data_IF_266672928194
#
_entry.id   IF_266672928194
#
_cell.length_a   1.000
_cell.length_b   1.000
_cell.length_c   1.000
_cell.angle_alpha   90.00
_cell.angle_beta   90.00
_cell.angle_gamma   90.00
#
_symmetry.space_group_name_H-M   'P 1'
#
loop_
_entity.id
_entity.type
_entity.pdbx_description
1 polymer ?
#
# COMPACT_ATOMS: atom_id res chain seq x y z
N UNK A 1 -5.13 14.52 -16.63
CA UNK A 1 -3.99 14.04 -16.28
C UNK A 1 -4.48 13.78 -14.46
N UNK A 2 -5.23 12.62 -13.97
CA UNK A 2 -5.16 12.95 -12.23
C UNK A 2 -5.88 11.45 -12.31
N UNK A 3 -5.25 11.00 -11.71
CA UNK A 3 -5.15 9.37 -10.96
C UNK A 3 -6.22 9.40 -10.03
N UNK A 4 -6.31 9.83 -9.14
CA UNK A 4 -7.32 10.31 -8.32
C UNK A 4 -7.64 12.40 -7.58
N UNK A 5 -8.70 11.81 -7.31
CA UNK A 5 -9.60 13.64 -6.65
C UNK A 5 -9.70 13.28 -5.10
N UNK A 6 -9.68 13.98 -4.03
CA UNK A 6 -10.13 13.99 -2.87
C UNK A 6 -9.54 12.32 -2.24
N UNK A 7 -8.24 12.40 -2.34
CA UNK A 7 -7.89 11.73 -1.91
C UNK A 7 -6.81 12.09 -0.21
N UNK A 8 -6.99 11.42 0.47
CA UNK A 8 -6.51 11.72 1.99
C UNK A 8 -5.80 10.37 3.02
N UNK A 9 -4.69 10.54 3.23
CA UNK A 9 -3.98 9.57 4.32
C UNK A 9 -4.40 9.86 5.75
N UNK A 10 -4.25 9.00 6.79
CA UNK A 10 -5.18 9.63 8.03
C UNK A 10 -4.16 8.52 8.64
N UNK A 11 -2.78 9.19 9.47
CA UNK A 11 -1.66 8.60 9.74
C UNK A 11 -2.69 7.54 11.33
N UNK A 12 -2.33 6.69 11.58
CA UNK A 12 -2.48 5.86 12.75
C UNK A 12 -4.03 6.25 12.67
N UNK A 13 -5.06 5.98 12.23
CA UNK A 13 -6.15 6.13 11.84
C UNK A 13 -6.85 5.27 12.88
N UNK A 14 -8.12 5.58 13.55
CA UNK A 14 -9.15 5.17 14.46
C UNK A 14 -10.41 5.16 14.25
N UNK A 15 -11.38 4.47 14.38
CA UNK A 15 -12.43 4.48 14.24
C UNK A 15 -13.37 5.14 12.71
N UNK A 16 -12.61 5.40 11.93
CA UNK A 16 -12.85 6.32 10.60
C UNK A 16 -12.63 7.51 10.44
N UNK A 17 -11.43 7.87 11.28
CA UNK A 17 -11.05 9.45 11.04
C UNK A 17 -11.69 9.64 12.07
N UNK A 18 -12.28 9.61 13.14
CA UNK A 18 -12.60 10.32 14.26
C UNK A 18 -11.42 10.30 15.25
N UNK A 19 -10.51 9.24 15.27
CA UNK A 19 -9.33 9.77 16.38
C UNK A 19 -8.23 9.79 15.04
N UNK A 20 -7.67 10.85 14.68
CA UNK A 20 -6.71 10.75 13.47
C UNK A 20 -5.99 11.75 14.27
N UNK A 21 -4.75 11.03 15.61
CA UNK A 21 -3.57 11.83 16.32
C UNK A 21 -2.47 12.42 15.20
N UNK A 22 -2.24 12.10 14.03
CA UNK A 22 -1.54 12.58 13.09
C UNK A 22 -2.09 13.74 12.00
N UNK A 23 -3.42 14.36 12.04
CA UNK A 23 -4.58 14.80 11.31
C UNK A 23 -4.72 14.08 10.39
N UNK A 24 -5.21 14.83 9.18
CA UNK A 24 -5.34 14.60 7.94
C UNK A 24 -4.25 15.11 6.68
N UNK A 25 -4.02 14.20 5.77
CA UNK A 25 -3.19 14.67 5.15
C UNK A 25 -3.73 14.25 3.38
N UNK A 26 -3.88 15.31 2.65
CA UNK A 26 -4.49 15.75 1.71
C UNK A 26 -3.31 15.46 0.40
N UNK A 27 -3.83 14.71 -0.59
CA UNK A 27 -2.67 14.22 -1.84
C UNK A 27 -2.99 15.57 -2.60
N UNK A 28 -1.56 16.06 -2.89
CA UNK A 28 -1.17 16.71 -4.00
C UNK A 28 -0.94 16.75 -5.32
N UNK A 29 -0.25 15.32 -5.52
CA UNK A 29 0.12 14.99 -6.40
C UNK A 29 -0.35 13.16 -6.59
N UNK A 30 -0.47 12.28 -7.42
CA UNK A 30 -0.31 11.14 -7.83
C UNK A 30 0.47 10.60 -8.85
N UNK A 31 0.81 9.19 -8.81
CA UNK A 31 2.22 8.91 -9.82
C UNK A 31 1.99 7.21 -10.04
N UNK A 32 1.20 7.13 -11.48
CA UNK A 32 0.69 5.54 -11.52
C UNK A 32 1.39 5.59 -12.51
N UNK A 33 1.87 3.99 -12.98
CA UNK A 33 1.85 3.61 -13.80
C UNK A 33 1.42 3.21 -14.98
N UNK A 34 1.57 3.92 -16.16
CA UNK A 34 1.03 4.16 -17.70
C UNK A 34 0.14 2.61 -18.38
N UNK A 35 1.01 1.66 -17.90
CA UNK A 35 0.27 0.21 -17.95
C UNK A 35 -0.50 -0.14 -17.30
N UNK A 36 -0.47 0.20 -16.20
CA UNK A 36 -2.01 0.07 -15.46
C UNK A 36 -3.12 0.41 -15.88
N UNK A 37 -2.59 2.27 -16.47
CA UNK A 37 -4.07 3.00 -17.17
C UNK A 37 -4.05 2.53 -18.32
N UNK A 38 -3.50 2.06 -19.03
CA UNK A 38 -3.22 1.45 -20.33
C UNK A 38 -4.37 0.22 -20.70
N UNK A 39 -3.49 -1.14 -19.96
CA UNK A 39 -3.50 -1.64 -19.74
C UNK A 39 -4.74 -2.71 -18.39
N UNK A 40 -4.80 -2.22 -17.65
CA UNK A 40 -5.66 -2.75 -16.56
C UNK A 40 -7.23 -2.36 -16.58
N UNK A 41 -8.12 -2.62 -15.80
CA UNK A 41 -9.28 -2.68 -16.21
C UNK A 41 -10.47 -3.36 -14.61
N UNK A 42 -11.38 -3.10 -14.33
CA UNK A 42 -11.80 -4.01 -13.19
C UNK A 42 -12.74 -4.16 -13.30
N UNK A 43 -13.49 -5.55 -12.98
CA UNK A 43 -14.76 -6.59 -13.54
C UNK A 43 -15.76 -6.12 -12.78
N UNK A 44 -16.88 -6.57 -12.87
CA UNK A 44 -18.12 -6.34 -12.27
C UNK A 44 -17.67 -6.53 -10.60
N UNK A 45 -17.02 -7.61 -10.55
CA UNK A 45 -16.54 -8.10 -8.54
C UNK A 45 -15.74 -7.28 -8.30
N UNK A 46 -15.41 -6.03 -8.70
CA UNK A 46 -14.23 -5.08 -8.45
C UNK A 46 -12.69 -5.83 -8.26
N UNK A 47 -12.50 -6.80 -9.04
CA UNK A 47 -11.33 -7.40 -9.31
C UNK A 47 -10.30 -6.13 -10.47
N UNK A 48 -8.93 -6.44 -10.46
CA UNK A 48 -8.52 -5.77 -11.39
C UNK A 48 -7.96 -7.26 -12.28
N UNK A 49 -7.83 -6.58 -13.93
CA UNK A 49 -7.70 -7.61 -14.97
C UNK A 49 -7.00 -6.84 -15.72
N UNK A 50 -6.84 -7.29 -16.69
CA UNK A 50 -5.90 -7.02 -17.79
C UNK A 50 -4.79 -7.61 -17.77
N UNK A 51 -3.92 -6.87 -18.49
CA UNK A 51 -2.59 -6.79 -18.65
C UNK A 51 -1.54 -6.14 -17.88
N UNK A 52 -2.61 -4.66 -17.45
CA UNK A 52 -1.77 -3.52 -16.80
C UNK A 52 -1.64 -4.15 -15.24
N UNK A 53 -2.48 -5.20 -14.51
CA UNK A 53 -2.48 -5.31 -13.27
C UNK A 53 -1.44 -5.85 -12.26
N UNK A 54 -0.27 -5.82 -13.04
CA UNK A 54 1.20 -6.56 -12.88
C UNK A 54 2.06 -5.48 -12.47
N UNK A 55 0.81 -3.73 -12.55
CA UNK A 55 1.89 -2.51 -12.26
C UNK A 55 0.53 -1.77 -11.35
N UNK A 56 -0.26 -2.63 -9.97
CA UNK A 56 -0.71 -1.79 -9.30
C UNK A 56 -0.10 -1.45 -8.02
N UNK A 57 0.70 -0.27 -8.64
CA UNK A 57 0.73 0.30 -7.43
C UNK A 57 0.62 1.97 -7.68
N UNK A 58 0.89 2.41 -6.89
CA UNK A 58 0.90 4.38 -6.93
C UNK A 58 1.93 5.19 -5.63
N UNK A 59 2.43 6.09 -6.17
CA UNK A 59 2.97 6.72 -5.45
C UNK A 59 1.94 8.41 -4.85
N UNK A 60 1.89 8.57 -4.00
CA UNK A 60 1.46 10.34 -3.11
C UNK A 60 2.21 11.42 -2.62
N UNK A 61 1.95 12.46 -3.30
CA UNK A 61 2.83 13.42 -2.46
C UNK A 61 1.81 13.91 -1.39
N UNK A 62 2.11 14.12 -0.43
CA UNK A 62 1.22 14.91 0.33
C UNK A 62 1.26 16.31 0.67
N UNK A 63 0.09 17.23 0.62
CA UNK A 63 0.29 18.79 0.74
C UNK A 63 0.97 18.92 2.15
N UNK A 64 1.71 19.70 2.92
CA UNK A 64 1.97 20.02 3.79
C UNK A 64 1.32 20.77 5.38
N UNK A 65 1.14 20.32 6.16
CA UNK A 65 0.16 20.64 6.84
C UNK A 65 -0.14 22.19 6.89
N UNK A 66 -1.30 22.46 8.23
CA UNK A 66 -1.20 23.63 8.28
C UNK A 66 -0.35 24.80 8.93
N UNK A 67 0.59 24.10 9.64
CA UNK A 67 1.99 24.30 9.89
C UNK A 67 3.67 24.56 9.07
N UNK A 68 3.35 24.06 7.75
CA UNK A 68 4.20 23.98 6.55
C UNK A 68 4.72 22.46 7.16
N UNK A 69 4.82 21.60 7.92
CA UNK A 69 5.75 20.73 7.66
C UNK A 69 5.31 19.36 7.16
N UNK A 70 6.26 18.67 6.65
CA UNK A 70 6.19 17.56 5.93
C UNK A 70 5.28 16.11 6.56
N UNK A 71 4.87 15.01 6.08
CA UNK A 71 3.98 14.18 6.70
C UNK A 71 5.14 13.23 7.93
N UNK A 72 6.25 13.14 6.77
CA UNK A 72 7.49 12.76 7.78
C UNK A 72 7.95 13.09 8.61
N UNK A 73 8.01 14.15 8.93
CA UNK A 73 8.64 15.29 9.76
C UNK A 73 7.75 15.16 11.26
N UNK A 74 6.66 14.30 11.04
CA UNK A 74 5.74 14.15 12.20
C UNK A 74 5.35 12.81 12.22
N UNK A 75 5.14 12.04 11.39
CA UNK A 75 5.16 10.44 11.60
C UNK A 75 5.85 9.58 11.56
N UNK A 76 7.40 10.16 11.02
CA UNK A 76 8.59 9.33 10.38
C UNK A 76 8.09 8.66 9.37
N UNK A 77 8.55 7.33 8.76
CA UNK A 77 8.33 6.98 7.50
C UNK A 77 9.48 5.20 7.81
N UNK A 78 8.96 4.68 6.99
CA UNK A 78 9.14 3.33 6.49
C UNK A 78 10.19 3.72 5.62
N UNK A 79 11.39 2.42 5.08
CA UNK A 79 11.96 2.74 4.41
C UNK A 79 11.63 1.90 3.03
N UNK A 80 11.85 1.45 1.93
CA UNK A 80 11.39 1.21 0.85
C UNK A 80 12.65 0.36 -0.13
N UNK A 81 12.00 -0.47 -0.55
CA UNK A 81 13.04 -1.38 -0.97
C UNK A 81 12.32 -2.05 -2.45
N UNK A 82 13.12 -1.21 -3.64
CA UNK A 82 12.93 -1.51 -5.17
C UNK A 82 13.77 -3.19 -5.56
N UNK A 83 13.05 -4.62 -5.17
CA UNK A 83 13.25 -5.85 -5.40
C UNK A 83 14.31 -6.19 -4.53
N UNK A 84 15.08 -7.25 -3.96
CA UNK A 84 15.60 -7.85 -3.26
C UNK A 84 15.28 -9.28 -2.39
N UNK A 85 16.15 -10.12 -1.69
CA UNK A 85 15.54 -11.15 -1.08
C UNK A 85 14.33 -10.98 -0.05
N UNK A 86 13.27 -11.45 0.15
CA UNK A 86 12.85 -10.94 1.51
C UNK A 86 12.66 -12.64 2.23
N UNK A 87 13.01 -12.72 3.39
CA UNK A 87 13.01 -13.46 4.38
C UNK A 87 11.31 -13.90 4.98
N UNK A 88 10.54 -12.69 5.44
CA UNK A 88 9.60 -12.50 6.47
C UNK A 88 8.57 -10.94 5.69
N UNK A 89 7.69 -11.77 5.78
CA UNK A 89 6.38 -10.34 5.38
C UNK A 89 4.85 -9.79 6.38
N UNK A 90 5.26 -8.69 6.89
CA UNK A 90 4.25 -8.38 7.35
C UNK A 90 3.89 -6.89 7.01
N UNK A 91 2.37 -7.18 6.41
CA UNK A 91 1.41 -6.49 5.96
C UNK A 91 0.10 -6.07 6.96
N UNK A 92 0.13 -4.47 6.21
CA UNK A 92 -1.00 -3.74 7.14
C UNK A 92 -1.89 -3.22 6.26
N UNK A 93 -3.41 -3.22 7.00
CA UNK A 93 -4.36 -2.57 5.81
C UNK A 93 -5.43 -2.04 6.86
N UNK A 94 -6.58 -1.58 6.34
CA UNK A 94 -7.84 -1.41 6.91
C UNK A 94 -8.98 -2.15 6.40
N UNK A 95 -9.09 -3.35 6.28
CA UNK A 95 -10.21 -3.90 5.92
C UNK A 95 -11.39 -3.62 6.43
N UNK A 96 -12.39 -2.98 5.41
CA UNK A 96 -13.84 -2.57 5.19
C UNK A 96 -15.10 -3.46 4.99
N UNK A 97 -14.84 -4.86 4.44
CA UNK A 97 -15.75 -5.83 4.33
C UNK A 97 -15.95 -6.89 5.83
N UNK A 98 -17.26 -7.16 6.01
CA UNK A 98 -17.35 -8.28 7.15
C UNK A 98 -16.57 -9.91 6.70
N UNK A 99 -15.52 -10.07 7.48
CA UNK A 99 -16.33 -9.51 8.93
C UNK A 99 -15.57 -8.22 9.95
N UNK A 100 -14.76 -7.73 9.02
CA UNK A 100 -13.98 -6.48 9.14
C UNK A 100 -14.99 -5.22 8.89
N UNK A 101 -15.12 -4.34 9.65
CA UNK A 101 -15.68 -2.67 9.74
C UNK A 101 -14.87 -1.39 9.00
N UNK A 102 -13.42 -1.05 8.72
CA UNK A 102 -12.29 -0.71 8.59
C UNK A 102 -12.32 0.33 9.47
N UNK A 103 -12.28 -0.11 11.13
CA UNK A 103 -12.03 1.05 12.03
C UNK A 103 -11.41 0.97 12.40
N UNK A 104 -10.56 -0.16 12.38
CA UNK A 104 -9.06 -0.33 12.93
C UNK A 104 -7.66 -0.83 11.74
N UNK A 105 -6.57 -0.93 12.48
CA UNK A 105 -5.49 -1.17 11.81
C UNK A 105 -5.76 -2.91 11.93
N UNK A 106 -5.29 -3.81 10.66
CA UNK A 106 -5.05 -4.87 10.97
C UNK A 106 -3.30 -5.55 10.47
N UNK A 107 -3.25 -6.68 10.32
CA UNK A 107 -1.95 -7.05 10.06
C UNK A 107 -2.43 -8.52 10.32
N UNK A 108 -0.91 -8.83 9.00
CA UNK A 108 -0.75 -10.49 8.59
C UNK A 108 0.74 -10.62 8.38
N UNK A 109 1.08 -11.57 9.70
CA UNK A 109 2.76 -11.78 9.63
C UNK A 109 3.06 -13.20 8.69
N UNK A 110 4.05 -13.31 8.38
CA UNK A 110 4.36 -14.97 7.70
C UNK A 110 5.54 -14.80 7.41
N UNK A 111 6.66 -15.41 7.61
CA UNK A 111 7.76 -16.29 7.40
C UNK A 111 7.29 -17.48 6.16
N UNK A 112 6.08 -18.25 6.25
CA UNK A 112 5.78 -18.88 5.56
C UNK A 112 5.36 -17.87 3.62
N UNK A 113 5.37 -17.20 3.20
CA UNK A 113 4.78 -16.38 2.42
C UNK A 113 5.05 -16.98 0.88
N UNK A 114 4.68 -16.90 -0.54
CA UNK A 114 4.28 -17.62 -1.48
C UNK A 114 4.78 -17.05 -2.55
N UNK A 115 4.88 -17.71 -3.55
CA UNK A 115 5.14 -17.23 -4.91
C UNK A 115 3.91 -17.27 -5.75
N UNK A 116 3.10 -16.14 -6.01
CA UNK A 116 1.39 -16.32 -7.08
C UNK A 116 2.17 -16.28 -8.34
N UNK A 117 0.94 -16.30 -9.50
CA UNK A 117 1.18 -15.97 -10.69
C UNK A 117 1.87 -14.50 -11.18
N UNK A 118 2.68 -14.70 -12.04
CA UNK A 118 3.97 -13.52 -12.47
C UNK A 118 4.41 -13.19 -11.54
N UNK A 119 4.94 -14.10 -10.39
CA UNK A 119 6.07 -13.09 -9.60
C UNK A 119 5.03 -12.82 -8.23
N UNK A 120 4.08 -12.18 -7.70
CA UNK A 120 3.13 -12.07 -7.22
C UNK A 120 3.79 -12.19 -5.92
N UNK A 121 3.78 -11.97 -5.15
CA UNK A 121 4.05 -11.93 -3.20
C UNK A 121 2.81 -12.95 -2.60
N UNK A 122 2.54 -13.59 -2.03
CA UNK A 122 0.96 -14.03 -1.53
C UNK A 122 1.20 -14.35 -0.01
N UNK A 123 0.16 -14.52 0.93
CA UNK A 123 0.25 -14.75 2.16
C UNK A 123 -1.20 -14.85 2.23
N UNK A 124 -1.02 -16.38 3.85
CA UNK A 124 -2.44 -16.44 3.85
C UNK A 124 -2.77 -15.21 4.79
N UNK A 125 -3.60 -14.50 4.75
CA UNK A 125 -4.06 -13.17 5.38
C UNK A 125 -5.83 -13.31 5.23
N UNK A 126 -6.69 -12.71 6.07
CA UNK A 126 -8.28 -13.07 5.98
C UNK A 126 -8.58 -11.29 5.72
N UNK A 127 -7.87 -10.38 5.84
CA UNK A 127 -8.21 -8.86 5.25
C UNK A 127 -9.26 -9.26 4.00
N UNK A 128 -10.19 -8.40 4.19
CA UNK A 128 -10.75 -7.87 2.87
C UNK A 128 -10.86 -6.70 2.51
N UNK A 129 -11.53 -6.53 1.08
CA UNK A 129 -11.79 -5.01 0.88
C UNK A 129 -11.48 -3.73 1.88
N UNK A 130 -10.69 -2.60 1.50
CA UNK A 130 -10.01 -1.92 2.46
C UNK A 130 -8.92 -2.31 2.62
N UNK A 131 -8.31 -3.37 2.42
CA UNK A 131 -6.80 -3.63 2.61
C UNK A 131 -5.87 -3.49 1.55
N UNK A 132 -6.89 -3.22 0.26
CA UNK A 132 -5.76 -2.60 -1.15
C UNK A 132 -5.21 -1.66 -0.84
N UNK A 133 -3.82 -1.19 -0.93
CA UNK A 133 -2.86 -0.17 -0.88
C UNK A 133 -1.68 -0.29 0.54
N UNK A 134 -2.23 -1.23 1.50
CA UNK A 134 -2.32 -1.70 2.72
C UNK A 134 -0.38 -2.25 2.04
N UNK A 135 0.90 -1.54 2.68
CA UNK A 135 2.01 -2.08 2.85
C UNK A 135 2.22 -3.13 3.22
N UNK A 136 3.34 -4.12 2.44
CA UNK A 136 3.73 -4.91 2.64
C UNK A 136 5.42 -5.15 2.91
N UNK A 137 5.97 -5.14 4.59
CA UNK A 137 7.45 -4.75 5.01
C UNK A 137 8.41 -6.13 5.39
N UNK A 138 9.46 -6.20 4.54
CA UNK A 138 10.31 -6.89 4.77
C UNK A 138 11.24 -6.60 6.69
N UNK A 139 12.08 -7.51 6.68
CA UNK A 139 12.85 -6.80 7.76
C UNK A 139 12.21 -6.29 9.02
N UNK A 140 11.00 -6.33 9.33
CA UNK A 140 10.35 -5.69 9.69
C UNK A 140 10.69 -5.72 11.83
N UNK A 141 11.36 -4.47 12.14
CA UNK A 141 11.81 -4.81 13.72
C UNK A 141 10.62 -4.38 14.52
N UNK A 142 10.01 -5.16 15.02
CA UNK A 142 9.26 -5.11 16.06
C UNK A 142 9.62 -3.77 17.52
N UNK A 143 10.68 -3.75 17.95
CA UNK A 143 11.28 -2.89 18.87
C UNK A 143 11.03 -1.26 18.03
N UNK A 144 11.28 -1.04 16.80
CA UNK A 144 11.44 0.50 16.42
C UNK A 144 10.53 0.15 15.15
N UNK A 145 9.58 -0.60 15.23
CA UNK A 145 8.45 -0.36 14.13
C UNK A 145 8.84 -0.17 12.53
N UNK A 146 10.02 -0.23 12.68
CA UNK A 146 11.27 -0.13 11.27
C UNK A 146 11.25 -0.97 10.49
N UNK A 147 10.92 -1.07 8.83
CA UNK A 147 11.14 -1.75 7.95
C UNK A 147 11.22 -1.30 6.47
N UNK A 148 11.18 -2.47 5.34
CA UNK A 148 11.42 -2.04 4.14
C UNK A 148 9.98 -2.33 3.57
N UNK A 149 9.15 -1.37 2.71
CA UNK A 149 8.38 -1.45 2.02
C UNK A 149 8.48 -2.19 0.44
N UNK A 150 8.27 -3.25 0.38
CA UNK A 150 8.53 -4.01 -0.62
C UNK A 150 7.24 -4.19 -1.64
N UNK A 151 5.99 -4.21 -1.12
CA UNK A 151 4.91 -4.36 -2.16
C UNK A 151 3.46 -3.88 -1.43
N UNK A 152 2.10 -3.62 -1.87
CA UNK A 152 1.40 -3.05 -1.59
C UNK A 152 0.56 -3.98 -1.90
N UNK A 153 -0.81 -4.14 -1.03
CA UNK A 153 -1.52 -4.79 -1.18
C UNK A 153 -2.89 -5.08 -2.61
N UNK A 154 -2.88 -5.72 -3.81
CA UNK A 154 -3.19 -5.52 -4.74
C UNK A 154 -4.67 -5.95 -5.04
N UNK A 155 -4.69 -7.44 -4.97
CA UNK A 155 -5.38 -8.23 -5.09
C UNK A 155 -5.83 -9.31 -3.89
N UNK A 156 -6.58 -10.32 -3.74
CA UNK A 156 -7.29 -11.11 -2.76
C UNK A 156 -7.88 -12.62 -3.33
N UNK A 157 -7.80 -13.58 -2.71
CA UNK A 157 -8.62 -14.74 -3.18
C UNK A 157 -9.76 -14.62 -1.18
N UNK A 158 -10.00 -15.47 -1.01
CA UNK A 158 -10.87 -15.79 0.21
C UNK A 158 -10.13 -15.85 1.59
N UNK A 159 -8.47 -16.30 1.26
CA UNK A 159 -7.68 -16.53 2.56
C UNK A 159 -6.49 -16.51 2.32
N UNK A 160 -6.28 -14.94 1.31
CA UNK A 160 -4.69 -15.24 0.78
C UNK A 160 -4.80 -13.65 0.41
N UNK A 161 -3.98 -12.55 1.06
CA UNK A 161 -3.55 -11.09 0.03
C UNK A 161 -2.84 -11.63 -1.37
N UNK A 162 -2.38 -10.90 -2.17
CA UNK A 162 -1.51 -10.96 -3.02
C UNK A 162 -0.78 -9.06 -3.73
N UNK A 163 0.10 -9.23 -3.87
CA UNK A 163 0.77 -8.69 -4.21
C UNK A 163 2.03 -8.30 -5.12
N UNK A 164 2.25 -7.53 -6.28
CA UNK A 164 2.98 -7.51 -6.85
C UNK A 164 4.91 -6.66 -6.57
N UNK A 165 5.72 -7.25 -6.38
CA UNK A 165 6.67 -6.73 -5.72
C UNK A 165 7.33 -5.40 -6.13
N UNK A 166 7.69 -4.27 -5.72
CA UNK A 166 8.37 -3.11 -6.03
C UNK A 166 9.65 -3.32 -6.69
N UNK A 167 9.52 -3.27 -8.10
CA UNK A 167 10.59 -3.01 -9.19
C UNK A 167 11.31 -1.99 -9.84
N UNK A 168 11.88 -2.33 -10.65
CA UNK A 168 12.59 -0.83 -11.14
C UNK A 168 11.55 0.49 -11.90
N UNK A 169 10.43 -0.20 -12.32
CA UNK A 169 9.13 0.58 -12.70
C UNK A 169 8.68 1.64 -11.22
N UNK A 170 8.72 0.97 -10.30
CA UNK A 170 8.20 1.61 -8.83
C UNK A 170 9.15 2.87 -8.77
N UNK A 171 10.58 2.17 -8.64
CA UNK A 171 11.72 2.90 -8.60
C UNK A 171 12.02 4.25 -9.53
N UNK A 172 11.26 4.15 -10.75
CA UNK A 172 11.86 5.36 -11.62
C UNK A 172 10.06 6.27 -11.13
N UNK A 173 9.08 5.49 -11.12
CA UNK A 173 7.53 6.89 -10.55
C UNK A 173 8.17 7.37 -9.46
N UNK A 174 8.78 6.46 -7.87
CA UNK A 174 9.24 7.15 -6.55
C UNK A 174 9.97 8.13 -6.86
N UNK A 175 11.07 7.77 -7.77
CA UNK A 175 12.08 8.96 -8.28
C UNK A 175 11.31 10.61 -8.60
N UNK A 176 10.31 10.09 -9.47
CA UNK A 176 9.49 11.21 -10.28
C UNK A 176 8.72 11.85 -8.98
N UNK A 177 8.30 11.19 -7.87
CA UNK A 177 7.04 11.32 -7.12
C UNK A 177 8.58 12.65 -6.25
N UNK A 178 9.66 12.45 -6.33
CA UNK A 178 10.86 13.15 -5.60
C UNK A 178 11.35 12.39 -3.64
N UNK A 179 11.16 10.80 -4.05
CA UNK A 179 11.81 9.72 -3.10
C UNK A 179 13.00 10.09 -3.54
N UNK A 180 13.54 10.65 -3.73
CA UNK A 180 15.02 10.09 -3.55
C UNK A 180 15.77 11.98 -3.81
#
# INVERSE_FOLDING_TARGET
>A
TGWATNVFFVPADEDNGAVAPYGYWAAESAYGPQEFADNASTNSLGMVIGSGWTHDFAFLTMAPDDDGRRIQEVTGGQGIAFGGTVDDLLVTGYPAAAPFDGLDQRYCASDDWFVLQRGAFGIECAMTQGASGGGWLSDYDTVTGAGYLVATTSFRSPTELGAMPLGEDALALFTEAGGL
#
